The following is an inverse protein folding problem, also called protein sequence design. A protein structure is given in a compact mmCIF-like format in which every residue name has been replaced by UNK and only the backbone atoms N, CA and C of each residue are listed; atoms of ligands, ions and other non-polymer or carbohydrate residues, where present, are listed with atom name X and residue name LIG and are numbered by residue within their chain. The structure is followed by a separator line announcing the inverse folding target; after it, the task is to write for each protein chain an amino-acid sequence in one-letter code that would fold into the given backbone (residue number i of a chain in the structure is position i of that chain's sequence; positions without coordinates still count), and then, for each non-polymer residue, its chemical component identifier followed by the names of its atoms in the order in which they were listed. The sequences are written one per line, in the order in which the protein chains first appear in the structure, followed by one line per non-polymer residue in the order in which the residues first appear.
data_IF_079313704200
#
_entry.id   IF_079313704200
#
_cell.length_a   1.000
_cell.length_b   1.000
_cell.length_c   1.000
_cell.angle_alpha   90.00
_cell.angle_beta   90.00
_cell.angle_gamma   90.00
#
_symmetry.space_group_name_H-M   'P 1'
#
loop_
_entity.id
_entity.type
_entity.pdbx_description
1 polymer ?
#
# COMPACT_ATOMS: atom_id res chain seq x y z
N UNK A 1 21.48 -37.66 -5.54
CA UNK A 1 21.84 -36.16 -5.00
C UNK A 1 20.43 -35.34 -5.03
N UNK A 2 20.41 -34.97 -3.66
CA UNK A 2 19.34 -34.02 -3.11
C UNK A 2 19.03 -33.41 -4.82
N UNK A 3 17.51 -32.63 -5.30
CA UNK A 3 17.49 -31.69 -6.28
C UNK A 3 17.84 -30.25 -6.07
N UNK A 4 18.77 -29.93 -6.24
CA UNK A 4 19.25 -28.64 -6.47
C UNK A 4 18.33 -27.55 -6.56
N UNK A 5 17.93 -26.79 -4.88
CA UNK A 5 17.12 -26.12 -5.13
C UNK A 5 17.00 -24.72 -6.26
N UNK A 6 16.03 -24.25 -6.45
CA UNK A 6 15.78 -23.27 -7.36
C UNK A 6 15.30 -22.28 -6.34
N UNK A 7 16.26 -20.51 -7.10
CA UNK A 7 16.47 -19.56 -6.73
C UNK A 7 15.74 -18.33 -7.47
N UNK A 8 15.05 -17.81 -7.42
CA UNK A 8 14.92 -16.29 -8.20
C UNK A 8 15.47 -14.96 -7.39
N UNK A 9 15.98 -14.56 -8.31
CA UNK A 9 16.76 -13.37 -7.79
C UNK A 9 16.41 -11.87 -8.83
N UNK A 10 15.72 -10.91 -7.91
CA UNK A 10 15.15 -10.15 -8.49
C UNK A 10 15.75 -8.55 -7.87
N UNK A 11 16.71 -7.89 -8.86
CA UNK A 11 17.37 -6.94 -8.50
C UNK A 11 17.19 -5.79 -9.61
N UNK A 12 17.43 -4.35 -9.33
CA UNK A 12 17.87 -3.69 -10.73
C UNK A 12 18.64 -3.26 -10.71
N UNK A 13 19.65 -3.55 -9.44
CA UNK A 13 21.07 -3.55 -10.13
C UNK A 13 21.47 -4.85 -11.16
N UNK A 14 22.06 -4.51 -11.88
CA UNK A 14 22.76 -5.83 -12.81
C UNK A 14 24.02 -6.20 -11.64
N UNK A 15 24.99 -5.61 -11.19
CA UNK A 15 25.91 -5.63 -9.90
C UNK A 15 25.47 -7.09 -8.79
N UNK A 16 24.70 -6.33 -8.73
CA UNK A 16 23.53 -7.30 -7.40
C UNK A 16 23.10 -8.48 -7.95
N UNK A 17 22.64 -8.49 -9.13
CA UNK A 17 22.19 -10.11 -9.64
C UNK A 17 23.29 -10.99 -10.12
N UNK A 18 24.16 -10.31 -10.45
CA UNK A 18 25.48 -10.91 -11.06
C UNK A 18 26.00 -11.65 -10.12
N UNK A 19 26.39 -10.56 -8.17
CA UNK A 19 26.92 -11.60 -7.32
C UNK A 19 26.41 -12.17 -7.05
N UNK A 20 25.00 -12.38 -6.80
CA UNK A 20 23.67 -13.22 -6.07
C UNK A 20 24.50 -14.42 -6.76
N UNK A 21 23.84 -14.65 -7.60
CA UNK A 21 23.62 -15.64 -8.89
C UNK A 21 25.44 -16.24 -8.99
N UNK A 22 26.29 -15.24 -8.95
CA UNK A 22 27.83 -16.30 -8.89
C UNK A 22 28.04 -17.10 -7.40
N UNK A 23 27.58 -16.17 -6.39
CA UNK A 23 27.59 -16.49 -4.55
C UNK A 23 26.45 -18.04 -4.69
N UNK A 24 25.49 -18.01 -5.07
CA UNK A 24 24.40 -18.93 -4.75
C UNK A 24 24.50 -20.04 -5.99
N UNK A 25 25.79 -19.88 -6.91
CA UNK A 25 25.43 -20.97 -7.90
C UNK A 25 26.75 -21.72 -7.45
N UNK A 26 27.76 -21.26 -6.64
CA UNK A 26 29.21 -21.59 -6.10
C UNK A 26 28.74 -22.76 -5.43
N UNK A 27 27.27 -22.30 -4.35
CA UNK A 27 26.91 -23.20 -3.28
C UNK A 27 26.06 -24.03 -3.67
N UNK A 28 25.70 -24.32 -5.05
CA UNK A 28 24.96 -25.68 -5.56
C UNK A 28 23.75 -25.20 -6.34
N UNK A 29 23.24 -24.00 -5.82
CA UNK A 29 21.66 -23.56 -6.22
C UNK A 29 21.45 -23.37 -7.65
N UNK A 30 20.37 -23.52 -8.41
CA UNK A 30 20.00 -23.32 -9.69
C UNK A 30 19.52 -21.48 -9.27
N UNK A 31 20.00 -20.99 -10.10
CA UNK A 31 19.80 -19.16 -10.27
C UNK A 31 19.11 -18.87 -11.54
N UNK A 32 17.70 -18.14 -11.55
CA UNK A 32 17.34 -17.21 -12.40
C UNK A 32 17.46 -15.72 -12.03
N UNK A 33 17.14 -15.11 -12.64
CA UNK A 33 17.29 -13.62 -12.32
C UNK A 33 16.13 -12.56 -12.89
N UNK A 34 15.99 -11.93 -12.77
CA UNK A 34 15.23 -10.70 -13.28
C UNK A 34 15.37 -9.46 -12.56
N UNK A 35 15.60 -8.28 -13.60
CA UNK A 35 15.61 -6.96 -13.49
C UNK A 35 14.51 -5.83 -13.05
N UNK A 36 12.97 -6.61 -13.75
CA UNK A 36 12.03 -5.59 -12.82
C UNK A 36 10.55 -6.73 -12.45
N UNK A 37 9.98 -6.09 -11.89
CA UNK A 37 8.87 -6.67 -11.54
C UNK A 37 7.97 -7.52 -12.46
N UNK A 38 7.64 -6.83 -13.90
CA UNK A 38 6.66 -7.79 -14.48
C UNK A 38 7.78 -9.13 -15.42
N UNK A 39 9.24 -8.91 -15.14
CA UNK A 39 9.92 -9.74 -15.40
C UNK A 39 9.72 -11.16 -14.47
N UNK A 40 9.90 -10.54 -13.43
CA UNK A 40 9.91 -11.38 -12.31
C UNK A 40 8.59 -12.17 -11.90
N UNK A 41 7.41 -11.44 -12.47
CA UNK A 41 6.32 -12.07 -11.94
C UNK A 41 6.06 -12.82 -13.37
N UNK A 42 6.26 -13.02 -14.61
CA UNK A 42 6.30 -13.99 -15.56
C UNK A 42 7.16 -15.33 -15.30
N UNK A 43 8.32 -15.20 -14.81
CA UNK A 43 8.87 -16.18 -14.12
C UNK A 43 8.38 -16.70 -13.20
N UNK A 44 7.40 -16.34 -12.32
CA UNK A 44 6.72 -17.22 -11.09
C UNK A 44 5.73 -17.92 -11.52
N UNK A 45 5.23 -17.09 -12.71
CA UNK A 45 3.60 -17.64 -13.31
C UNK A 45 4.17 -19.03 -13.84
N UNK A 46 5.53 -19.13 -14.75
CA UNK A 46 6.79 -20.31 -15.25
C UNK A 46 6.88 -21.03 -14.73
N UNK A 47 7.50 -21.25 -13.83
CA UNK A 47 8.41 -21.78 -13.12
C UNK A 47 8.63 -21.85 -11.66
N UNK A 48 8.64 -23.07 -11.01
CA UNK A 48 8.18 -23.53 -9.74
C UNK A 48 9.99 -22.96 -9.16
N UNK A 49 10.03 -22.15 -7.94
CA UNK A 49 11.70 -21.63 -7.41
C UNK A 49 11.05 -21.85 -5.57
N UNK A 50 12.38 -22.34 -5.05
CA UNK A 50 12.20 -22.99 -3.94
C UNK A 50 12.58 -21.36 -2.82
N UNK A 51 13.19 -20.58 -3.55
CA UNK A 51 13.28 -19.71 -2.96
C UNK A 51 13.38 -18.18 -3.65
N UNK A 52 12.66 -17.15 -2.97
CA UNK A 52 12.87 -15.60 -3.69
C UNK A 52 13.72 -14.86 -3.09
N UNK A 53 14.91 -14.33 -3.87
CA UNK A 53 15.16 -12.83 -3.17
C UNK A 53 15.10 -11.89 -3.82
N UNK A 54 14.44 -10.86 -3.32
CA UNK A 54 13.73 -10.00 -4.04
C UNK A 54 14.45 -8.44 -3.42
N UNK A 55 14.90 -7.59 -4.08
CA UNK A 55 15.01 -6.37 -3.17
C UNK A 55 14.10 -5.29 -3.31
N UNK A 56 14.09 -4.76 -2.42
CA UNK A 56 12.67 -4.03 -1.93
C UNK A 56 12.27 -2.95 -2.69
N UNK A 57 13.13 -2.46 -3.62
CA UNK A 57 13.13 -1.45 -4.21
C UNK A 57 13.33 -1.35 -5.84
N UNK A 58 12.51 -2.51 -6.65
CA UNK A 58 12.72 -3.36 -8.10
C UNK A 58 12.09 -1.32 -8.96
N UNK A 59 12.70 -0.58 -9.20
CA UNK A 59 12.29 0.42 -9.95
C UNK A 59 11.59 1.35 -9.32
N UNK A 60 10.78 0.66 -8.56
CA UNK A 60 9.67 2.38 -7.70
C UNK A 60 10.20 1.43 -6.48
N UNK A 61 9.86 3.05 -5.00
CA UNK A 61 9.88 1.85 -3.42
C UNK A 61 8.71 0.99 -3.46
N UNK A 62 9.29 -0.01 -2.65
CA UNK A 62 8.68 -0.47 -2.31
C UNK A 62 7.63 -2.02 -3.33
N UNK A 63 8.61 -1.97 -4.76
CA UNK A 63 7.45 -2.76 -5.42
C UNK A 63 8.18 -4.20 -5.03
N UNK A 64 8.98 -4.69 -4.55
CA UNK A 64 9.79 -5.80 -4.38
C UNK A 64 8.45 -6.73 -3.51
N UNK A 65 7.68 -5.84 -2.55
CA UNK A 65 6.49 -6.44 -1.90
C UNK A 65 5.26 -7.24 -2.63
N UNK A 66 5.30 -6.54 -3.93
CA UNK A 66 4.39 -7.24 -5.21
C UNK A 66 4.91 -8.78 -5.74
N UNK A 67 6.18 -8.36 -6.12
CA UNK A 67 6.55 -10.18 -6.16
C UNK A 67 6.76 -10.99 -5.16
N UNK A 68 7.07 -10.55 -3.85
CA UNK A 68 6.90 -11.69 -2.45
C UNK A 68 5.26 -12.06 -2.39
N UNK A 69 4.32 -11.03 -2.46
CA UNK A 69 2.83 -11.48 -2.78
C UNK A 69 2.77 -12.47 -3.71
N UNK A 70 3.24 -11.95 -5.15
CA UNK A 70 3.46 -13.38 -5.84
C UNK A 70 3.38 -14.49 -5.68
N UNK A 71 5.02 -14.83 -5.00
CA UNK A 71 5.70 -15.45 -4.99
C UNK A 71 5.30 -16.25 -4.24
N UNK A 72 4.80 -15.91 -3.01
CA UNK A 72 3.65 -16.63 -1.84
C UNK A 72 2.05 -16.92 -2.26
N UNK A 73 1.45 -16.65 -2.98
CA UNK A 73 0.38 -16.94 -3.96
C UNK A 73 1.09 -17.86 -4.60
N UNK A 74 1.70 -18.42 -5.64
CA UNK A 74 2.00 -19.48 -6.33
C UNK A 74 2.51 -20.31 -5.97
N UNK A 75 3.34 -20.07 -5.22
CA UNK A 75 4.37 -20.52 -4.36
C UNK A 75 4.91 -20.70 -2.93
N UNK A 76 3.81 -21.24 -2.15
CA UNK A 76 3.28 -20.91 -0.63
C UNK A 76 4.70 -21.37 0.26
N UNK A 77 4.65 -22.79 -0.50
CA UNK A 77 5.84 -23.71 0.83
C UNK A 77 7.30 -23.03 0.08
N UNK A 78 7.86 -21.42 -0.62
CA UNK A 78 8.69 -21.08 -0.74
C UNK A 78 9.02 -20.34 0.25
N UNK A 79 10.72 -20.27 0.14
CA UNK A 79 11.45 -19.37 1.22
C UNK A 79 11.19 -18.10 0.33
N UNK A 80 10.75 -16.60 1.18
CA UNK A 80 11.14 -15.32 0.64
C UNK A 80 12.46 -14.43 1.81
N UNK A 81 13.06 -13.70 0.81
CA UNK A 81 13.85 -13.10 1.45
C UNK A 81 14.09 -11.20 0.83
N UNK A 82 13.91 -10.85 1.61
CA UNK A 82 14.25 -9.21 1.18
C UNK A 82 15.64 -8.64 1.57
N UNK A 83 16.18 -7.97 -0.05
CA UNK A 83 17.23 -7.17 0.35
C UNK A 83 16.78 -5.51 0.43
N UNK A 84 17.58 -5.13 1.75
CA UNK A 84 17.36 -3.35 1.50
C UNK A 84 18.87 -2.92 1.27
N UNK A 85 18.98 -1.26 0.73
CA UNK A 85 19.66 -0.76 0.83
C UNK A 85 19.40 0.11 1.99
N UNK A 86 18.81 0.59 2.76
CA UNK A 86 18.01 1.48 4.03
C UNK A 86 17.57 0.85 4.75
N UNK A 87 18.20 1.23 6.15
CA UNK A 87 17.59 0.61 7.35
C UNK A 87 16.30 1.40 7.93
N UNK A 88 16.46 2.52 7.26
CA UNK A 88 15.61 3.46 7.98
C UNK A 88 14.25 2.56 7.71
N UNK A 89 13.67 1.95 7.39
CA UNK A 89 12.67 1.16 6.88
C UNK A 89 11.93 0.42 8.00
N UNK A 90 12.93 0.42 8.74
CA UNK A 90 12.87 -0.93 9.94
C UNK A 90 11.22 -1.31 10.99
N UNK A 91 10.58 0.38 10.98
CA UNK A 91 9.57 0.13 11.03
C UNK A 91 8.71 -0.73 10.13
N UNK A 92 8.69 -0.31 8.82
CA UNK A 92 8.00 -0.78 7.79
C UNK A 92 8.54 -2.31 8.04
N UNK A 93 9.74 -2.68 7.68
CA UNK A 93 10.02 -3.79 7.73
C UNK A 93 9.46 -4.85 9.26
N UNK A 94 9.02 -4.17 10.47
CA UNK A 94 8.83 -4.80 11.43
C UNK A 94 7.09 -5.43 11.37
N UNK A 95 6.35 -4.53 10.45
CA UNK A 95 5.12 -5.44 9.49
C UNK A 95 5.48 -6.39 8.99
N UNK A 96 6.82 -6.34 8.34
CA UNK A 96 7.01 -7.09 7.16
C UNK A 96 7.65 -8.41 7.74
N UNK A 97 8.26 -8.42 8.90
CA UNK A 97 8.73 -9.90 9.52
C UNK A 97 7.68 -10.53 9.90
N UNK A 98 6.13 -10.05 9.72
CA UNK A 98 5.18 -11.62 9.79
C UNK A 98 5.09 -12.24 8.45
N UNK A 99 5.54 -11.37 7.25
CA UNK A 99 5.27 -11.68 6.27
C UNK A 99 6.73 -12.52 5.05
N UNK A 100 7.67 -12.21 5.64
CA UNK A 100 9.22 -13.04 4.33
C UNK A 100 9.40 -13.72 5.90
N UNK A 101 10.63 -14.60 5.50
CA UNK A 101 10.90 -15.74 6.13
C UNK A 101 11.97 -14.71 6.55
N UNK A 102 12.67 -13.87 5.76
CA UNK A 102 13.58 -13.02 6.77
C UNK A 102 14.08 -11.73 5.79
N UNK A 103 14.72 -10.66 6.38
CA UNK A 103 15.46 -10.05 5.53
C UNK A 103 16.97 -9.36 5.57
N UNK A 104 17.56 -8.94 5.02
CA UNK A 104 18.84 -8.52 5.11
C UNK A 104 19.10 -7.65 4.82
N UNK A 105 20.35 -6.87 5.29
CA UNK A 105 20.65 -5.47 4.47
C UNK A 105 22.21 -5.77 3.19
N UNK A 106 21.68 -4.95 2.70
CA UNK A 106 22.36 -4.98 1.18
C UNK A 106 24.12 -4.87 1.92
N UNK A 107 24.65 -5.64 1.74
CA UNK A 107 26.00 -5.59 2.44
C UNK A 107 26.49 -6.54 3.49
N UNK A 108 25.58 -6.66 3.82
CA UNK A 108 25.35 -8.10 4.90
C UNK A 108 26.52 -9.24 4.01
N UNK A 109 27.19 -9.95 4.37
CA UNK A 109 28.20 -10.97 4.38
C UNK A 109 27.42 -12.19 3.38
N UNK A 110 27.45 -12.40 2.41
CA UNK A 110 27.32 -13.65 1.49
C UNK A 110 27.20 -14.38 2.18
N UNK A 111 27.77 -15.33 2.95
CA UNK A 111 27.90 -16.25 3.62
C UNK A 111 26.68 -16.18 5.06
N UNK A 112 26.06 -15.26 4.81
CA UNK A 112 24.86 -15.20 6.20
C UNK A 112 23.68 -15.47 5.28
N UNK A 113 23.35 -15.03 4.18
CA UNK A 113 22.29 -14.95 3.32
C UNK A 113 22.55 -16.82 2.64
N UNK A 114 23.36 -17.34 2.82
CA UNK A 114 23.38 -18.50 2.48
C UNK A 114 22.81 -19.45 3.80
N UNK A 115 23.79 -19.27 4.47
CA UNK A 115 23.07 -19.89 5.94
C UNK A 115 22.28 -20.03 6.09
N UNK A 116 21.19 -18.99 5.81
CA UNK A 116 19.95 -18.57 6.23
C UNK A 116 18.81 -18.97 5.29
N UNK A 117 19.33 -19.03 3.94
CA UNK A 117 18.64 -19.82 3.07
C UNK A 117 18.73 -21.48 3.69
N UNK A 118 20.67 -22.09 3.02
CA UNK A 118 20.33 -23.47 3.60
C UNK A 118 19.48 -23.62 4.69
N UNK A 119 19.59 -23.33 6.06
CA UNK A 119 18.77 -23.30 7.30
C UNK A 119 17.11 -23.68 7.07
N UNK A 120 16.88 -22.59 6.10
CA UNK A 120 14.93 -22.64 6.00
C UNK A 120 14.81 -23.57 4.99
N UNK A 121 15.93 -24.15 4.26
CA UNK A 121 15.27 -25.42 3.10
C UNK A 121 15.03 -26.38 4.03
N UNK A 122 16.43 -26.56 4.79
CA UNK A 122 16.50 -28.05 6.10
C UNK A 122 15.40 -27.71 7.10
N UNK A 123 15.03 -27.21 7.68
CA UNK A 123 13.78 -26.92 8.36
C UNK A 123 13.03 -27.76 8.09
N UNK A 124 12.53 -27.44 6.69
CA UNK A 124 11.17 -27.65 6.65
C UNK A 124 9.92 -26.97 6.58
N UNK A 125 10.78 -25.68 6.81
CA UNK A 125 9.32 -24.71 7.34
C UNK A 125 8.99 -24.07 6.24
N UNK A 126 7.58 -24.42 5.84
CA UNK A 126 6.82 -24.37 4.93
C UNK A 126 6.92 -22.16 4.89
N UNK A 127 7.36 -21.98 3.93
CA UNK A 127 7.10 -20.26 3.61
C UNK A 127 5.81 -19.77 4.79
N UNK A 128 5.83 -19.10 5.55
CA UNK A 128 4.95 -19.01 6.60
C UNK A 128 3.33 -18.88 6.27
N UNK A 129 2.40 -19.71 6.59
CA UNK A 129 0.90 -20.19 6.25
C UNK A 129 0.89 -19.18 5.63
N UNK A 130 -0.01 -19.26 4.20
CA UNK A 130 -0.73 -18.27 3.54
C UNK A 130 -1.34 -17.62 4.92
N UNK A 131 -1.38 -16.12 4.86
CA UNK A 131 -2.31 -15.34 5.53
C UNK A 131 -3.40 -15.11 5.16
N UNK A 132 -3.99 -15.16 5.32
CA UNK A 132 -5.76 -14.69 5.26
C UNK A 132 -5.21 -13.29 4.50
N UNK A 133 -5.66 -13.62 3.26
CA UNK A 133 -5.60 -11.77 3.09
C UNK A 133 -7.15 -11.89 2.59
N UNK A 134 -7.06 -10.42 2.89
CA UNK A 134 -7.59 -9.16 3.17
C UNK A 134 -8.35 -8.56 1.97
N UNK A 135 -9.48 -7.53 2.00
CA UNK A 135 -9.36 -6.51 0.83
C UNK A 135 -9.11 -5.43 1.88
N UNK A 136 -9.18 -4.62 0.31
CA UNK A 136 -8.77 -3.20 0.97
C UNK A 136 -9.76 -2.65 2.11
N UNK A 137 -10.92 -2.20 2.04
CA UNK A 137 -11.67 -2.11 3.18
C UNK A 137 -11.26 -2.63 4.52
N UNK A 138 -11.30 -3.58 4.51
CA UNK A 138 -10.93 -4.57 5.84
C UNK A 138 -9.17 -3.90 6.49
N UNK A 139 -8.40 -3.60 5.53
CA UNK A 139 -7.24 -3.18 6.11
C UNK A 139 -7.48 -1.94 6.77
N UNK A 140 -8.10 -0.96 5.87
CA UNK A 140 -8.42 0.86 6.35
C UNK A 140 -8.94 0.52 7.71
N UNK A 141 -10.21 -0.37 7.68
CA UNK A 141 -10.72 -0.68 9.01
C UNK A 141 -9.95 -0.57 10.07
N UNK A 142 -9.09 -1.57 9.99
CA UNK A 142 -8.63 -1.82 11.00
C UNK A 142 -7.19 -0.78 11.41
N UNK A 143 -6.87 -0.54 10.35
CA UNK A 143 -5.92 1.14 10.61
C UNK A 143 -6.29 2.55 10.34
N UNK A 144 -7.63 2.48 10.83
CA UNK A 144 -8.62 3.68 10.91
C UNK A 144 -8.17 4.39 11.66
N UNK A 145 -7.61 4.25 12.72
CA UNK A 145 -7.06 5.29 13.81
C UNK A 145 -5.72 6.08 13.50
N UNK A 146 -4.89 5.30 12.88
CA UNK A 146 -3.44 4.95 12.45
C UNK A 146 -3.42 6.62 10.94
N UNK A 147 -4.75 5.77 10.47
CA UNK A 147 -5.33 6.93 8.53
C UNK A 147 -5.32 8.20 9.39
N UNK A 148 -5.98 8.46 9.99
CA UNK A 148 -6.76 9.78 11.01
C UNK A 148 -5.37 10.48 11.88
N UNK A 149 -5.05 9.63 12.87
CA UNK A 149 -3.44 10.29 12.96
C UNK A 149 -2.57 10.67 12.13
N UNK A 150 -2.20 10.21 11.23
CA UNK A 150 -1.62 10.51 10.27
C UNK A 150 -1.77 11.31 9.27
N UNK A 151 -3.12 11.86 8.71
CA UNK A 151 -3.98 12.69 8.62
C UNK A 151 -3.76 14.32 8.84
N UNK A 152 -4.08 14.31 10.04
CA UNK A 152 -4.28 15.07 11.04
C UNK A 152 -3.17 15.84 11.39
N UNK A 153 -1.57 14.56 11.56
CA UNK A 153 -0.11 15.14 10.98
C UNK A 153 0.31 15.90 9.76
N UNK A 154 -0.29 15.27 8.86
CA UNK A 154 -0.07 16.36 7.83
C UNK A 154 -0.69 17.70 7.76
N UNK A 155 -1.94 17.82 7.71
CA UNK A 155 -3.21 18.57 7.87
C UNK A 155 -2.09 20.13 8.90
N UNK A 156 -1.84 19.38 10.23
CA UNK A 156 -0.79 20.61 11.04
C UNK A 156 0.54 20.68 10.18
N UNK A 157 0.93 19.67 10.00
CA UNK A 157 2.38 20.27 8.89
C UNK A 157 2.35 21.45 7.73
N UNK A 158 0.99 21.19 7.05
CA UNK A 158 1.11 22.12 6.09
C UNK A 158 0.63 23.89 6.40
N UNK A 159 1.50 24.46 5.97
CA UNK A 159 1.63 25.96 6.07
C UNK A 159 0.10 27.21 6.19
N UNK A 160 -0.16 25.89 4.95
CA UNK A 160 -2.16 27.01 4.46
C UNK A 160 -2.89 26.54 5.90
N UNK A 161 -3.33 24.95 6.05
CA UNK A 161 -4.33 24.89 6.68
C UNK A 161 -3.67 24.93 8.35
N UNK A 162 -2.49 25.05 8.45
CA UNK A 162 -1.99 24.97 9.95
C UNK A 162 -2.69 26.24 10.67
N UNK A 163 -2.34 27.69 9.71
CA UNK A 163 -3.02 29.08 9.90
C UNK A 163 -4.67 29.15 10.78
N UNK A 164 -5.13 28.22 9.93
CA UNK A 164 -7.13 28.57 10.78
C UNK A 164 -6.69 27.65 11.87
N UNK A 165 -7.33 28.57 12.92
CA UNK A 165 -7.70 28.47 14.52
C UNK A 165 -8.70 27.66 14.57
N UNK A 166 -8.20 26.34 14.21
CA UNK A 166 -8.92 25.11 14.86
C UNK A 166 -8.53 24.19 15.38
N UNK A 167 -9.36 23.56 16.59
CA UNK A 167 -8.72 22.55 17.49
C UNK A 167 -8.44 20.62 16.51
N UNK A 168 -7.80 19.91 16.91
CA UNK A 168 -7.89 18.94 16.36
C UNK A 168 -9.10 18.38 16.26
N UNK A 169 -10.16 18.21 17.04
CA UNK A 169 -11.17 17.27 16.90
C UNK A 169 -12.43 18.38 16.08
N UNK A 170 -12.34 19.43 15.67
CA UNK A 170 -12.87 20.39 14.57
C UNK A 170 -12.09 20.07 13.06
N UNK A 171 -10.91 19.60 13.17
CA UNK A 171 -9.91 19.45 12.16
C UNK A 171 -10.80 17.74 11.78
N UNK A 172 -11.08 16.53 13.00
CA UNK A 172 -10.84 15.26 12.85
C UNK A 172 -12.41 15.14 12.25
N UNK A 173 -13.56 15.86 12.28
CA UNK A 173 -15.13 16.04 12.44
C UNK A 173 -15.52 15.10 11.39
N UNK A 174 -15.20 14.97 9.86
CA UNK A 174 -15.79 14.60 8.91
C UNK A 174 -15.10 12.50 8.61
N UNK A 175 -13.67 13.33 8.70
CA UNK A 175 -12.91 11.92 8.36
C UNK A 175 -13.15 11.06 9.06
N UNK A 176 -13.66 10.08 10.01
CA UNK A 176 -14.05 9.42 10.91
C UNK A 176 -15.34 8.07 9.61
N UNK A 177 -16.42 9.45 9.42
CA UNK A 177 -17.33 9.17 9.11
C UNK A 177 -17.32 8.75 7.19
N UNK A 178 -16.44 9.86 6.79
CA UNK A 178 -16.23 9.53 5.13
C UNK A 178 -15.10 8.23 4.88
N UNK A 179 -14.14 7.66 5.83
CA UNK A 179 -13.66 6.54 5.85
C UNK A 179 -14.93 4.92 5.95
N UNK A 180 -15.92 5.17 6.92
CA UNK A 180 -16.65 4.36 7.10
C UNK A 180 -17.35 4.33 5.83
N UNK A 181 -18.12 5.60 5.71
CA UNK A 181 -19.00 5.36 4.33
C UNK A 181 -17.80 4.55 3.11
N UNK A 182 -16.32 5.02 2.55
CA UNK A 182 -15.91 4.14 1.87
C UNK A 182 -16.03 3.07 2.11
N UNK A 183 -15.49 2.39 3.02
CA UNK A 183 -15.38 1.35 3.20
C UNK A 183 -16.43 0.14 3.25
N UNK A 184 -17.60 0.94 3.86
CA UNK A 184 -18.92 0.43 3.50
C UNK A 184 -19.32 0.65 2.06
N UNK A 185 -18.90 1.19 1.20
CA UNK A 185 -19.28 1.06 -0.39
C UNK A 185 -18.23 0.00 -1.17
N UNK A 186 -17.28 0.23 -0.47
CA UNK A 186 -16.29 -0.92 -0.93
C UNK A 186 -16.77 -2.11 -0.95
N UNK A 187 -17.06 -2.34 0.19
CA UNK A 187 -17.84 -4.07 0.74
C UNK A 187 -18.91 -4.07 0.16
N UNK A 188 -19.27 -3.85 -1.23
CA UNK A 188 -20.78 -3.48 -1.87
C UNK A 188 -22.17 -3.47 -0.76
N UNK A 189 -22.28 -2.77 -0.22
CA UNK A 189 -23.26 -2.73 1.23
C UNK A 189 -23.92 -0.99 0.43
N UNK A 190 -25.45 -1.22 0.13
CA UNK A 190 -25.58 -0.01 -0.60
C UNK A 190 -26.00 1.34 0.41
N UNK A 191 -25.14 2.38 0.19
CA UNK A 191 -25.38 3.57 1.06
C UNK A 191 -25.72 4.65 0.44
N UNK A 192 -27.11 5.04 1.07
CA UNK A 192 -27.81 6.16 -0.23
C UNK A 192 -27.51 7.49 0.72
N UNK A 193 -29.37 7.86 0.53
CA UNK A 193 -29.48 9.32 1.04
C UNK A 193 -28.76 10.02 2.28
N UNK A 194 -28.29 9.55 3.05
CA UNK A 194 -27.53 10.16 4.15
C UNK A 194 -26.38 10.56 3.95
N UNK A 195 -25.37 10.13 2.51
CA UNK A 195 -24.36 10.38 2.49
C UNK A 195 -24.46 11.73 1.47
N UNK A 196 -25.49 12.55 1.14
CA UNK A 196 -25.46 13.70 0.65
C UNK A 196 -25.82 14.92 1.62
N UNK A 197 -26.11 14.52 2.62
CA UNK A 197 -26.08 15.45 4.00
C UNK A 197 -24.80 15.37 4.45
N UNK A 198 -24.29 14.52 4.74
CA UNK A 198 -23.05 14.73 5.61
C UNK A 198 -21.55 15.64 4.78
N UNK A 199 -21.77 15.32 3.36
CA UNK A 199 -20.83 16.43 2.33
C UNK A 199 -21.41 17.41 2.36
N UNK A 200 -22.61 18.10 2.32
CA UNK A 200 -23.57 19.40 2.29
C UNK A 200 -23.03 20.06 3.89
N UNK A 201 -22.85 19.63 4.97
CA UNK A 201 -22.43 20.19 6.22
C UNK A 201 -21.31 19.95 6.27
N UNK A 202 -20.25 18.97 5.55
CA UNK A 202 -19.04 19.34 5.35
C UNK A 202 -18.69 20.57 4.67
N UNK A 203 -18.93 20.68 3.36
CA UNK A 203 -18.64 22.05 2.31
C UNK A 203 -18.90 23.29 3.58
N UNK A 204 -20.32 23.53 3.40
CA UNK A 204 -21.04 24.76 4.42
C UNK A 204 -20.00 24.91 5.72
N UNK A 205 -19.64 23.81 6.92
CA UNK A 205 -18.58 24.23 7.78
C UNK A 205 -17.51 24.35 7.25
N UNK A 206 -16.87 23.93 6.81
CA UNK A 206 -15.72 24.52 6.02
C UNK A 206 -15.66 25.74 5.85
N UNK A 207 -16.82 26.38 5.44
CA UNK A 207 -16.74 27.93 4.50
C UNK A 207 -16.41 28.73 5.99
N UNK A 208 -17.06 28.69 6.77
CA UNK A 208 -17.05 29.21 8.14
C UNK A 208 -15.81 29.24 8.95
N UNK A 209 -15.82 28.06 8.85
CA UNK A 209 -14.27 28.04 9.09
C UNK A 209 -12.82 28.53 8.36
N UNK A 210 -13.03 29.11 7.53
CA UNK A 210 -12.55 30.26 6.96
C UNK A 210 -11.45 29.22 5.88
N UNK A 211 -11.98 28.07 5.31
CA UNK A 211 -11.37 27.50 4.18
C UNK A 211 -11.47 28.56 3.14
N UNK A 212 -10.49 27.75 1.68
CA UNK A 212 -10.62 27.98 0.65
C UNK A 212 -10.94 26.78 0.03
N UNK A 213 -11.32 26.82 -1.51
CA UNK A 213 -11.35 26.07 -2.72
C UNK A 213 -10.15 24.90 -2.34
N UNK A 214 -9.12 25.60 -2.58
CA UNK A 214 -7.77 25.07 -2.45
C UNK A 214 -7.28 24.55 -1.22
N UNK A 215 -7.75 24.70 -0.22
CA UNK A 215 -7.25 24.03 1.02
C UNK A 215 -8.42 22.68 0.85
N UNK A 216 -9.84 22.32 0.58
CA UNK A 216 -10.64 21.22 0.08
C UNK A 216 -10.13 20.61 -0.39
N UNK A 217 -9.45 21.01 -1.31
CA UNK A 217 -8.59 19.79 -2.22
C UNK A 217 -7.30 19.46 -1.75
N UNK A 218 -6.62 20.10 -1.11
CA UNK A 218 -5.61 19.69 -0.21
C UNK A 218 -5.96 19.00 0.69
N UNK A 219 -6.81 18.91 1.73
CA UNK A 219 -6.99 18.04 2.64
C UNK A 219 -7.23 16.98 2.29
N UNK A 220 -8.32 16.89 1.61
CA UNK A 220 -8.78 15.62 0.48
C UNK A 220 -7.48 14.85 -0.18
N UNK A 221 -6.83 15.29 -0.81
CA UNK A 221 -5.13 14.69 -1.28
C UNK A 221 -4.41 14.26 0.29
N UNK A 222 -4.61 15.26 1.05
CA UNK A 222 -3.41 14.33 1.89
C UNK A 222 -4.07 13.23 2.47
N UNK A 223 -5.51 12.80 2.91
CA UNK A 223 -6.12 11.74 2.96
C UNK A 223 -5.79 10.48 2.03
N UNK A 224 -5.72 10.93 1.16
CA UNK A 224 -5.17 10.24 -0.35
C UNK A 224 -4.09 9.68 -0.02
N UNK A 225 -2.96 10.51 0.18
CA UNK A 225 -1.87 9.84 0.46
C UNK A 225 -1.48 9.22 1.51
N UNK A 226 -2.34 9.30 2.71
CA UNK A 226 -1.88 8.27 4.01
C UNK A 226 -2.76 7.20 3.53
N UNK A 227 -3.93 7.00 2.77
CA UNK A 227 -4.66 5.60 2.03
C UNK A 227 -3.47 5.23 1.66
N UNK A 228 -2.97 5.49 0.78
CA UNK A 228 -2.16 5.21 0.02
C UNK A 228 -1.01 4.45 0.22
N UNK A 229 -0.44 5.49 1.64
CA UNK A 229 0.10 4.85 2.07
C UNK A 229 -0.02 3.79 3.57
N UNK A 230 -0.93 4.00 4.54
CA UNK A 230 -2.12 2.53 4.52
C UNK A 230 -1.49 1.13 3.81
N UNK A 231 -2.03 1.41 2.49
CA UNK A 231 -2.31 0.11 1.31
C UNK A 231 -0.82 0.26 1.34
N UNK A 232 0.22 0.29 1.19
CA UNK A 232 1.41 0.19 0.47
C UNK A 232 1.82 -0.82 2.21
N UNK A 233 1.64 -0.19 3.36
CA UNK A 233 2.20 -0.81 4.39
C UNK A 233 1.91 -2.19 4.62
N UNK A 234 0.58 -2.45 3.93
CA UNK A 234 -0.29 -3.83 4.45
C UNK A 234 -0.05 -4.38 3.31
N UNK A 235 0.33 -4.26 2.36
CA UNK A 235 0.44 -4.82 0.70
C UNK A 235 -0.09 -6.11 0.59
N UNK A 236 1.39 -6.92 1.17
CA UNK A 236 1.58 -8.26 1.38
C UNK A 236 -0.09 -9.09 1.89
N UNK A 237 -1.00 -8.27 2.82
CA UNK A 237 -2.12 -8.95 3.72
C UNK A 237 -3.27 -8.48 2.48
N UNK A 238 -3.32 -8.01 1.64
CA UNK A 238 -4.06 -7.81 0.40
C UNK A 238 -4.71 -8.64 -0.81
N UNK A 239 -6.00 -8.55 -0.26
CA UNK A 239 -6.32 -9.57 -1.74
C UNK A 239 -6.51 -9.03 -3.12
N UNK A 240 -5.40 -9.34 -4.28
CA UNK A 240 -5.40 -8.51 -5.04
C UNK A 240 -6.69 -8.46 -6.56
N UNK A 241 -6.82 -9.70 -6.09
CA UNK A 241 -8.34 -10.46 -7.08
C UNK A 241 -9.15 -8.92 -6.87
N UNK A 242 -8.93 -8.43 -5.63
CA UNK A 242 -10.31 -7.07 -5.43
C UNK A 242 -9.70 -5.97 -5.53
N UNK A 243 -8.60 -5.84 -5.05
CA UNK A 243 -7.61 -4.62 -5.21
C UNK A 243 -8.06 -3.80 -5.87
N UNK A 244 -8.34 -4.00 -7.42
CA UNK A 244 -9.02 -2.19 -8.55
C UNK A 244 -10.03 -2.25 -8.39
N UNK A 245 -11.04 -3.20 -8.21
CA UNK A 245 -12.37 -2.75 -7.77
C UNK A 245 -12.69 -2.63 -6.25
N UNK A 246 -11.74 -2.63 -5.03
CA UNK A 246 -12.28 -1.79 -3.84
C UNK A 246 -11.39 -0.29 -4.36
N UNK A 247 -10.10 0.32 -5.01
CA UNK A 247 -9.84 1.18 -4.86
C UNK A 247 -10.32 1.80 -5.66
N UNK A 248 -10.95 1.45 -6.74
CA UNK A 248 -12.09 2.42 -7.47
C UNK A 248 -13.05 2.99 -6.88
N UNK A 249 -14.23 2.10 -6.26
CA UNK A 249 -15.49 2.26 -5.20
C UNK A 249 -14.61 3.57 -3.99
N UNK A 250 -13.70 3.02 -3.38
CA UNK A 250 -13.08 4.01 -2.28
C UNK A 250 -12.66 5.38 -3.02
N UNK A 251 -12.54 5.41 -4.08
CA UNK A 251 -11.84 6.66 -4.92
C UNK A 251 -13.28 7.51 -5.84
N UNK A 252 -14.65 6.65 -5.69
CA UNK A 252 -15.42 7.05 -6.26
C UNK A 252 -16.10 7.75 -5.05
N UNK A 253 -16.02 7.70 -3.94
CA UNK A 253 -16.64 7.49 -2.67
C UNK A 253 -16.08 9.23 -2.23
N UNK A 254 -14.28 9.53 -1.96
CA UNK A 254 -13.76 10.44 -2.07
C UNK A 254 -13.73 11.66 -3.36
N UNK A 255 -14.08 11.39 -3.97
CA UNK A 255 -14.30 12.21 -5.06
C UNK A 255 -15.46 12.48 -5.26
N UNK A 256 -16.83 11.98 -4.86
CA UNK A 256 -18.34 12.37 -4.88
C UNK A 256 -18.30 13.42 -3.68
N UNK A 257 -18.16 13.26 -2.40
CA UNK A 257 -17.41 14.07 -1.33
C UNK A 257 -16.75 15.49 -1.39
N UNK A 258 -15.84 15.20 -1.76
CA UNK A 258 -15.21 16.52 -2.40
C UNK A 258 -16.02 17.46 -3.47
N UNK A 259 -16.72 16.87 -4.43
CA UNK A 259 -17.24 17.37 -5.53
C UNK A 259 -18.46 18.34 -4.33
N UNK A 260 -19.34 17.12 -3.60
CA UNK A 260 -20.40 17.93 -2.96
C UNK A 260 -20.11 19.42 -1.53
N UNK A 261 -19.49 18.42 -1.73
CA UNK A 261 -18.26 19.30 -0.44
C UNK A 261 -18.17 21.19 -0.99
N UNK A 262 -17.07 21.15 -1.97
CA UNK A 262 -17.32 22.16 -3.14
C UNK A 262 -18.25 22.86 -3.41
N UNK A 263 -19.44 21.83 -3.95
CA UNK A 263 -20.45 22.63 -4.12
C UNK A 263 -21.48 23.34 -3.44
N UNK A 264 -21.52 22.85 -2.01
CA UNK A 264 -22.33 22.64 -1.37
C UNK A 264 -21.53 24.24 -0.33
N UNK A 265 -19.87 24.50 -0.22
CA UNK A 265 -18.74 25.65 0.09
C UNK A 265 -19.13 26.93 -0.81
N UNK A 266 -19.46 26.72 -2.51
CA UNK A 266 -19.34 27.80 -2.73
C UNK A 266 -20.57 27.99 -3.08
N UNK A 267 -22.31 27.19 -2.78
CA UNK A 267 -23.38 28.00 -2.80
C UNK A 267 -23.54 28.76 -1.29
N UNK A 268 -22.64 29.09 -0.41
CA UNK A 268 -22.57 29.91 0.61
C UNK A 268 -22.15 31.08 0.09
N UNK A 269 -21.12 31.64 -1.08
CA UNK A 269 -20.63 32.38 -1.37
C UNK A 269 -21.65 32.88 -2.26
N UNK A 270 -23.13 32.50 -2.42
CA UNK A 270 -23.91 32.99 -3.65
C UNK A 270 -23.47 32.74 -5.14
N UNK A 271 -22.42 31.64 -5.43
CA UNK A 271 -22.23 31.41 -6.42
C UNK A 271 -22.82 30.30 -7.03
N UNK A 272 -24.03 30.55 -7.91
CA UNK A 272 -24.34 29.32 -8.15
C UNK A 272 -24.03 29.08 -9.99
N UNK A 273 -23.59 28.00 -9.28
CA UNK A 273 -22.59 27.02 -10.83
C UNK A 273 -23.99 26.91 -12.10
N UNK A 274 -23.33 27.19 -13.12
CA UNK A 274 -24.11 27.31 -14.07
C UNK A 274 -24.69 25.63 -14.29
N UNK A 275 -26.35 25.50 -14.42
CA UNK A 275 -26.59 23.76 -14.33
C UNK A 275 -25.99 23.76 -15.88
N UNK A 276 -25.79 22.53 -15.76
CA UNK A 276 -25.37 21.76 -17.02
C UNK A 276 -26.52 20.95 -17.87
N UNK A 277 -27.14 22.22 -18.63
CA UNK A 277 -28.61 21.88 -19.20
C UNK A 277 -28.05 20.60 -19.60
N UNK A 278 -28.99 19.39 -19.97
CA UNK A 278 -28.87 18.07 -20.05
C UNK A 278 -29.24 18.24 -22.07
N UNK A 279 -28.52 18.57 -22.67
CA UNK A 279 -28.53 19.06 -23.97
C UNK A 279 -28.88 17.33 -24.89
N UNK A 280 -29.89 16.40 -25.17
CA UNK A 280 -30.65 15.53 -25.65
C UNK A 280 -29.67 14.89 -26.66
#
# INVERSE_FOLDING_TARGET
MPDSSTVLVVDDEESIRTMLRLVLEAEGFIVTTAATVPAALALITQAHFDVLISDLNVGHPADGFIIVSAMRRTHPDSLTFILTGYPAFETALEALRQHVNDYLIKGTPTSELVGKIKTGIASGQPGNRPQKTRRVPDVIEENKDWVIDQWLDRVKANDALRRLDLSDTDRRDHVPGLLEEAITHARDRFVGLERQRAADQHGALRYHQGYTVPMLILEARLLGDVISECIRRNFLLIDLSNLIVDLTKMTDTFSMELEQSVRAYTNQRGWVLPRQDAKG
#
